data_IF_196398386944
#
_entry.id   IF_196398386944
#
_cell.length_a   1.000
_cell.length_b   1.000
_cell.length_c   1.000
_cell.angle_alpha   90.00
_cell.angle_beta   90.00
_cell.angle_gamma   90.00
#
_symmetry.space_group_name_H-M   'P 1'
#
loop_
_entity.id
_entity.type
_entity.pdbx_description
1 polymer ?
#
# COMPACT_ATOMS: atom_id res chain seq x y z
N UNK A 1 -21.85 -5.97 4.65
CA UNK A 1 -20.26 -6.13 4.70
C UNK A 1 -19.85 -4.66 4.52
N UNK A 2 -18.73 -3.93 5.17
CA UNK A 2 -18.00 -2.83 5.22
C UNK A 2 -16.72 -3.16 3.93
N UNK A 3 -16.67 -2.03 3.26
CA UNK A 3 -15.99 -1.90 2.37
C UNK A 3 -15.02 -0.43 2.17
N UNK A 4 -13.59 -0.91 1.92
CA UNK A 4 -12.34 0.86 2.55
C UNK A 4 -12.11 0.29 1.31
N UNK A 5 -12.12 1.37 0.67
CA UNK A 5 -10.91 2.30 -0.73
C UNK A 5 -9.85 3.03 -0.25
N UNK A 6 -8.29 2.47 -0.51
CA UNK A 6 -7.72 3.73 -0.14
C UNK A 6 -6.80 3.86 -1.29
N UNK A 7 -6.79 5.83 -1.68
CA UNK A 7 -6.79 5.90 -2.63
C UNK A 7 -4.94 6.50 -1.89
N UNK A 8 -3.70 5.99 -3.20
CA UNK A 8 -2.42 6.30 -2.62
C UNK A 8 -1.81 5.14 -2.57
N UNK A 9 -1.16 4.52 -3.57
CA UNK A 9 -0.91 2.91 -3.51
C UNK A 9 0.76 3.06 -2.72
N UNK A 10 1.06 4.51 -2.38
CA UNK A 10 2.65 4.37 -1.39
C UNK A 10 2.97 4.31 -0.23
N UNK A 11 3.52 3.66 0.54
CA UNK A 11 3.94 3.76 1.63
C UNK A 11 2.84 4.19 2.63
N UNK A 12 2.42 4.97 2.85
CA UNK A 12 1.23 5.19 3.46
C UNK A 12 -0.19 4.09 3.28
N UNK A 13 -0.52 4.02 1.65
CA UNK A 13 -1.52 3.39 1.63
C UNK A 13 -1.51 2.25 2.13
N UNK A 14 0.03 1.26 1.35
CA UNK A 14 0.07 -0.15 2.15
C UNK A 14 0.48 -0.20 3.44
N UNK A 15 0.81 0.92 3.89
CA UNK A 15 0.34 0.58 5.61
C UNK A 15 -0.77 0.18 6.27
N UNK A 16 -1.85 1.14 5.98
CA UNK A 16 -2.98 1.46 6.53
C UNK A 16 -3.67 -0.57 5.79
N UNK A 17 -3.70 -0.64 4.49
CA UNK A 17 -3.75 -2.04 3.96
C UNK A 17 -3.62 -3.11 4.71
N UNK A 18 -2.36 -3.24 4.84
CA UNK A 18 -1.09 -4.33 5.82
C UNK A 18 -1.75 -4.57 7.47
N UNK A 19 -1.75 -3.19 8.13
CA UNK A 19 -2.62 -2.89 9.57
C UNK A 19 -3.96 -3.48 9.49
N UNK A 20 -4.65 -3.03 8.45
CA UNK A 20 -6.18 -3.77 8.32
C UNK A 20 -6.10 -5.02 8.68
N UNK A 21 -5.14 -5.42 7.64
CA UNK A 21 -5.16 -7.31 7.23
C UNK A 21 -4.83 -8.17 8.76
N UNK A 22 -3.66 -7.25 9.28
CA UNK A 22 -3.28 -7.80 10.89
C UNK A 22 -4.10 -7.74 11.60
N UNK A 23 -4.91 -6.82 11.87
CA UNK A 23 -5.65 -6.52 12.60
C UNK A 23 -7.30 -7.35 12.28
N UNK A 24 -7.19 -8.26 11.52
CA UNK A 24 -7.95 -9.39 11.29
C UNK A 24 -9.44 -8.80 10.35
N UNK A 25 -9.27 -7.48 9.73
CA UNK A 25 -10.83 -6.57 9.40
C UNK A 25 -10.98 -8.12 7.91
N UNK A 26 -12.19 -8.04 8.19
CA UNK A 26 -12.84 -9.32 7.91
C UNK A 26 -13.85 -8.98 6.22
N UNK A 27 -13.79 -6.83 6.25
CA UNK A 27 -14.28 -6.17 4.90
C UNK A 27 -13.39 -6.36 3.40
N UNK A 28 -13.97 -6.04 2.61
CA UNK A 28 -13.07 -5.83 1.40
C UNK A 28 -12.00 -4.78 1.60
N UNK A 29 -11.07 -4.51 0.90
CA UNK A 29 -10.16 -3.67 0.31
C UNK A 29 -9.96 -3.46 -0.76
N UNK A 30 -9.92 -1.85 -1.15
CA UNK A 30 -9.22 -1.72 -2.54
C UNK A 30 -8.39 -0.60 -2.39
N UNK A 31 -7.27 -1.20 -3.12
CA UNK A 31 -6.10 0.07 -2.99
C UNK A 31 -6.08 0.41 -4.26
N UNK A 32 -5.52 1.72 -4.45
CA UNK A 32 -5.78 2.56 -5.87
C UNK A 32 -4.55 2.91 -6.27
N UNK A 33 -3.67 2.49 -7.19
CA UNK A 33 -2.31 3.24 -7.16
C UNK A 33 -2.11 3.57 -8.75
N UNK A 34 -1.67 4.27 -9.33
CA UNK A 34 -1.62 5.53 -10.64
C UNK A 34 -0.26 4.92 -11.05
N UNK A 35 0.68 4.06 -10.09
CA UNK A 35 2.17 3.92 -10.94
C UNK A 35 1.55 2.07 -11.23
N UNK A 36 1.87 1.79 -12.49
CA UNK A 36 1.76 0.50 -13.03
C UNK A 36 2.33 -0.52 -12.63
N UNK A 37 2.78 -0.46 -11.50
CA UNK A 37 3.68 -1.27 -10.61
C UNK A 37 3.14 -1.57 -9.27
N UNK A 38 3.28 -2.76 -8.68
CA UNK A 38 3.18 -2.91 -6.88
C UNK A 38 3.81 -1.54 -6.42
N UNK A 39 3.08 -1.83 -5.07
CA UNK A 39 3.75 -0.78 -4.06
C UNK A 39 5.11 -0.87 -3.75
N UNK A 40 6.05 0.48 -3.90
CA UNK A 40 7.34 0.02 -3.02
C UNK A 40 8.10 1.22 -2.76
N UNK A 41 8.71 0.75 -1.87
CA UNK A 41 9.79 1.56 -1.04
C UNK A 41 10.77 2.45 -1.91
N UNK A 42 9.92 4.26 -2.04
CA UNK A 42 11.09 4.96 -2.43
C UNK A 42 12.56 5.19 -2.03
N UNK A 43 12.82 5.69 -0.22
CA UNK A 43 14.22 5.40 -0.12
C UNK A 43 15.35 4.86 -0.54
N UNK A 44 15.37 3.42 -0.90
CA UNK A 44 16.31 2.66 -1.65
C UNK A 44 16.57 3.21 -2.71
N UNK A 45 16.01 3.59 -3.73
CA UNK A 45 15.91 4.16 -4.68
C UNK A 45 17.06 5.17 -5.56
N UNK A 46 17.17 6.11 -4.30
CA UNK A 46 18.50 6.88 -4.28
C UNK A 46 19.58 6.39 -3.44
N UNK A 47 19.49 5.36 -3.06
CA UNK A 47 20.64 4.53 -2.18
C UNK A 47 21.02 3.02 -2.63
N UNK A 48 20.34 1.87 -2.25
CA UNK A 48 20.91 1.04 -2.68
C UNK A 48 20.43 0.28 -3.88
N UNK A 49 19.70 0.78 -4.56
CA UNK A 49 19.52 1.03 -5.85
C UNK A 49 19.79 1.74 -6.66
N UNK A 50 20.67 2.51 -6.22
CA UNK A 50 21.25 3.62 -7.07
C UNK A 50 23.06 3.43 -7.03
N UNK A 51 23.61 2.85 -6.21
CA UNK A 51 24.76 2.62 -5.79
C UNK A 51 24.78 0.85 -6.58
#
# INVERSE_FOLDING_TARGET
MKHIVVVGAGQAGFSVVSKLRNLQFDGSITLIGNDPVPPYQRPPLSKKYLL
#
